data_IF_991793247269
#
_entry.id   IF_991793247269
#
_cell.length_a   1.000
_cell.length_b   1.000
_cell.length_c   1.000
_cell.angle_alpha   90.00
_cell.angle_beta   90.00
_cell.angle_gamma   90.00
#
_symmetry.space_group_name_H-M   'P 1'
#
loop_
_entity.id
_entity.type
_entity.pdbx_description
1 polymer ?
#
# COMPACT_ATOMS: atom_id res chain seq x y z
N UNK A 1 2.27 -4.82 6.30
CA UNK A 1 2.52 -6.00 5.79
C UNK A 1 2.64 -6.67 6.69
N UNK A 2 2.87 -8.65 6.85
CA UNK A 2 2.07 -9.31 7.90
C UNK A 2 2.39 -10.64 7.29
N UNK A 3 2.55 -11.75 8.05
CA UNK A 3 1.77 -12.99 7.15
C UNK A 3 0.55 -13.50 6.59
N UNK A 4 -0.24 -13.03 7.43
CA UNK A 4 -1.59 -12.83 7.28
C UNK A 4 -2.78 -11.50 7.59
N UNK A 5 -3.30 -11.39 6.79
CA UNK A 5 -4.58 -10.27 6.71
C UNK A 5 -4.00 -8.98 5.60
N UNK A 6 -2.68 -8.94 4.89
CA UNK A 6 -2.47 -8.16 4.36
C UNK A 6 -3.53 -7.29 3.25
N UNK A 7 -4.10 -8.15 2.53
CA UNK A 7 -5.02 -7.48 1.24
C UNK A 7 -6.29 -7.01 2.13
N UNK A 8 -6.76 -7.71 2.98
CA UNK A 8 -7.82 -6.89 3.51
C UNK A 8 -7.99 -5.65 4.17
N UNK A 9 -6.86 -6.02 5.11
CA UNK A 9 -6.59 -4.12 5.63
C UNK A 9 -6.15 -3.40 4.80
N UNK A 10 -5.09 -3.55 3.60
CA UNK A 10 -5.11 -2.60 2.74
C UNK A 10 -6.18 -2.56 2.12
N UNK A 11 -7.26 -2.94 1.60
CA UNK A 11 -8.06 -2.37 1.04
C UNK A 11 -9.08 -1.93 1.73
N UNK A 12 -9.32 -2.29 2.96
CA UNK A 12 -9.68 -1.14 4.11
C UNK A 12 -9.22 0.39 4.38
N UNK A 13 -8.45 -0.26 4.55
CA UNK A 13 -7.39 1.45 4.46
C UNK A 13 -7.54 2.07 3.13
N UNK A 14 -8.07 1.68 2.08
CA UNK A 14 -7.89 2.68 0.46
C UNK A 14 -9.32 2.77 0.59
N UNK A 15 -10.28 2.06 1.20
CA UNK A 15 -12.20 2.48 1.95
C UNK A 15 -12.13 3.80 2.73
N UNK A 16 -11.15 3.64 3.69
CA UNK A 16 -11.24 4.65 4.75
C UNK A 16 -10.94 5.98 4.20
N UNK A 17 -9.69 6.16 3.59
CA UNK A 17 -9.31 7.23 2.75
C UNK A 17 -9.75 7.59 2.09
N UNK A 18 -10.65 6.92 1.08
CA UNK A 18 -12.16 7.31 -0.12
C UNK A 18 -12.63 7.93 0.93
N UNK A 19 -13.54 7.14 1.40
CA UNK A 19 -14.81 7.94 2.17
C UNK A 19 -13.88 9.23 2.99
N UNK A 20 -12.69 9.68 3.12
CA UNK A 20 -12.08 10.73 3.48
C UNK A 20 -12.15 12.27 2.59
N UNK A 21 -12.37 11.38 1.49
CA UNK A 21 -12.10 12.31 0.02
C UNK A 21 -10.89 12.78 -0.50
N UNK A 22 -9.71 11.41 0.06
CA UNK A 22 -8.60 11.56 -0.37
C UNK A 22 -8.34 10.28 -1.76
N UNK A 23 -7.95 11.38 -2.61
CA UNK A 23 -7.23 10.35 -3.92
C UNK A 23 -6.51 8.85 -3.23
N UNK A 24 -7.14 8.03 -3.42
CA UNK A 24 -5.85 6.97 -3.01
C UNK A 24 -6.28 5.28 -3.87
N UNK A 25 -5.70 4.59 -3.77
CA UNK A 25 -5.79 3.28 -4.40
C UNK A 25 -4.88 2.36 -3.44
N UNK A 26 -5.55 0.80 -3.12
CA UNK A 26 -4.63 -0.19 -2.82
C UNK A 26 -4.10 -0.45 -3.98
N UNK A 27 -3.11 -1.13 -3.41
CA UNK A 27 -1.36 -0.96 -4.73
C UNK A 27 -0.68 -2.02 -3.85
N UNK A 28 0.50 -2.53 -4.76
CA UNK A 28 1.23 -3.38 -4.36
C UNK A 28 1.56 -5.10 -4.72
N UNK A 29 1.42 -5.92 -3.48
CA UNK A 29 1.16 -7.33 -3.74
C UNK A 29 -0.37 -7.73 -4.12
N UNK A 30 -1.10 -6.87 -4.70
CA UNK A 30 -2.60 -6.72 -4.88
C UNK A 30 -2.56 -5.92 -6.09
N UNK A 31 -3.73 -6.19 -6.83
CA UNK A 31 -4.14 -5.96 -8.12
C UNK A 31 -2.88 -4.47 -8.93
N UNK A 32 -3.37 -3.19 -8.74
CA UNK A 32 -2.33 -3.13 -9.75
C UNK A 32 -1.19 -2.61 -8.58
N UNK A 33 0.40 -2.87 -9.56
CA UNK A 33 1.67 -2.66 -8.99
C UNK A 33 1.86 -1.09 -8.28
N UNK A 34 2.36 -1.20 -7.38
CA UNK A 34 3.20 0.05 -6.83
C UNK A 34 3.92 0.99 -7.67
N UNK A 35 4.36 0.46 -8.71
CA UNK A 35 5.37 0.88 -10.24
C UNK A 35 4.24 1.07 -11.11
N UNK A 36 3.18 0.86 -11.11
CA UNK A 36 2.30 1.23 -12.37
C UNK A 36 1.64 2.52 -11.59
N UNK A 37 0.91 2.67 -10.44
CA UNK A 37 0.43 3.29 -9.98
C UNK A 37 1.38 5.14 -9.33
N UNK A 38 2.51 4.53 -9.47
CA UNK A 38 3.69 5.76 -8.78
C UNK A 38 4.07 6.85 -10.41
N UNK A 39 4.28 6.11 -11.35
CA UNK A 39 4.96 6.09 -12.63
C UNK A 39 3.85 6.35 -13.66
N UNK A 40 1.92 5.99 -13.10
CA UNK A 40 1.39 6.54 -13.86
C UNK A 40 1.14 7.88 -13.90
N UNK A 41 0.02 8.49 -14.86
CA UNK A 41 -0.43 9.84 -14.43
C UNK A 41 -1.63 10.13 -13.83
N UNK A 42 -1.89 9.27 -12.78
CA UNK A 42 -3.13 9.80 -12.11
C UNK A 42 -2.55 9.82 -10.83
N UNK A 43 -2.91 11.27 -10.48
CA UNK A 43 -2.06 11.83 -9.19
C UNK A 43 -2.83 11.40 -7.46
N UNK A 44 -2.19 10.74 -7.00
CA UNK A 44 -2.91 10.15 -5.70
C UNK A 44 -2.02 11.35 -4.88
N UNK A 45 -3.19 11.22 -3.37
CA UNK A 45 -2.86 12.27 -2.02
C UNK A 45 -2.43 10.91 -1.45
N UNK A 46 -2.26 9.92 -1.09
CA UNK A 46 -1.68 8.64 -0.58
C UNK A 46 -2.44 7.70 -1.51
N UNK A 47 -1.07 6.54 -0.90
CA UNK A 47 -1.79 4.93 -1.16
C UNK A 47 -1.70 4.31 -0.24
N UNK A 48 -2.61 3.20 -0.44
CA UNK A 48 -2.43 2.14 0.44
C UNK A 48 -1.95 1.11 0.12
N UNK A 49 -0.64 0.66 0.51
CA UNK A 49 0.29 -0.39 -0.07
C UNK A 49 0.64 -1.59 0.95
N UNK A 50 -0.14 -2.54 0.13
CA UNK A 50 0.67 -4.06 0.18
C UNK A 50 2.01 -4.30 0.15
N UNK A 51 3.05 -4.69 1.58
CA UNK A 51 4.35 -4.84 0.82
C UNK A 51 4.36 -6.51 1.79
N UNK A 52 5.11 -7.20 0.97
CA UNK A 52 6.08 -8.53 1.00
C UNK A 52 6.94 -8.33 1.95
N UNK A 53 7.43 -9.36 2.53
CA UNK A 53 8.56 -9.30 3.32
C UNK A 53 9.95 -9.07 2.60
N UNK A 54 9.71 -10.08 1.19
CA UNK A 54 10.34 -10.25 0.06
C UNK A 54 10.83 -8.71 -0.61
N UNK A 55 9.67 -8.09 -1.14
CA UNK A 55 9.85 -6.31 -1.56
C UNK A 55 10.48 -5.76 -0.30
N UNK A 56 10.31 -5.64 1.19
CA UNK A 56 10.99 -4.95 2.06
C UNK A 56 11.98 -5.49 1.85
N UNK A 57 12.87 -6.90 1.74
CA UNK A 57 14.21 -7.23 2.12
C UNK A 57 14.79 -6.36 0.99
N UNK A 58 14.11 -6.07 -0.42
CA UNK A 58 15.12 -5.28 -1.44
C UNK A 58 14.75 -3.90 -1.75
N UNK A 59 14.24 -3.40 -0.61
CA UNK A 59 14.25 -1.85 -0.54
C UNK A 59 14.57 -1.02 0.17
N UNK A 60 16.07 -1.19 1.04
CA UNK A 60 16.28 -0.61 2.25
C UNK A 60 15.95 1.09 2.01
N UNK A 61 15.53 1.69 1.20
CA UNK A 61 15.21 3.02 0.78
C UNK A 61 13.51 3.46 1.35
N UNK A 62 13.16 2.03 0.95
CA UNK A 62 11.58 2.68 1.44
C UNK A 62 11.96 3.11 2.95
N UNK A 63 10.73 4.43 2.45
CA UNK A 63 10.29 5.80 3.79
C UNK A 63 8.79 6.29 3.86
N UNK A 64 7.93 4.90 4.18
CA UNK A 64 6.88 5.10 4.34
C UNK A 64 6.26 6.24 5.49
N UNK A 65 5.32 7.15 5.04
CA UNK A 65 4.81 7.94 5.94
C UNK A 65 4.28 7.61 7.50
N UNK A 66 3.35 6.51 7.22
CA UNK A 66 3.12 5.41 7.84
C UNK A 66 2.98 3.71 7.73
N UNK A 67 3.56 2.85 8.81
CA UNK A 67 3.67 1.88 8.58
C UNK A 67 2.99 0.82 9.41
N UNK A 68 2.30 -0.24 9.61
CA UNK A 68 2.42 -1.44 10.56
C UNK A 68 2.45 -2.65 9.90
N UNK A 69 3.05 -3.46 10.81
CA UNK A 69 3.24 -4.98 10.79
C UNK A 69 1.90 -5.50 11.44
N UNK A 70 1.24 -6.73 10.74
CA UNK A 70 -0.25 -6.42 11.69
C UNK A 70 0.32 -8.08 12.70
N UNK A 71 1.38 -8.94 11.42
CA UNK A 71 1.74 -10.00 12.78
C UNK A 71 3.03 -10.43 11.98
N UNK A 72 3.54 -11.06 13.15
CA UNK A 72 4.52 -12.16 12.21
C UNK A 72 4.50 -13.45 11.89
#
# INVERSE_FOLDING_TARGET
TGTNGKTTTVRMLASILEAAGLRTAAVGNIGVSLLDAVLGETEYDVLAVELSSYQLHWAPSLRAHSAAVLNL
#
